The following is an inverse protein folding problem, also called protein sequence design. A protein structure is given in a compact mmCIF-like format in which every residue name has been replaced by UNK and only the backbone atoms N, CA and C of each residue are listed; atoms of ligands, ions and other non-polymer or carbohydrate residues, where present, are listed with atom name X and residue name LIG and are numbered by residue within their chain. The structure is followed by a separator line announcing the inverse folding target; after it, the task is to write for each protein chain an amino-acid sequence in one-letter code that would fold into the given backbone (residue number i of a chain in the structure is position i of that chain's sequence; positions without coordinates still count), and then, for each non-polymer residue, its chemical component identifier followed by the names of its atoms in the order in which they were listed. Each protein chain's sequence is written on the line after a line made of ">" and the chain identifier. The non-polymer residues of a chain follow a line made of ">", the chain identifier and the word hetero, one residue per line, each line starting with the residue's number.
data_IF_101984051225
#
_entry.id   IF_101984051225
#
_cell.length_a   1.000
_cell.length_b   1.000
_cell.length_c   1.000
_cell.angle_alpha   90.00
_cell.angle_beta   90.00
_cell.angle_gamma   90.00
#
_symmetry.space_group_name_H-M   'P 1'
#
loop_
_entity.id
_entity.type
_entity.pdbx_description
1 polymer ?
#
# COMPACT_ATOMS: atom_id res chain seq x y z
N UNK A 1 -20.64 20.62 -20.28
CA UNK A 1 -19.46 20.56 -20.09
C UNK A 1 -19.32 20.69 -18.61
N UNK A 2 -19.43 21.60 -17.97
CA UNK A 2 -19.28 21.33 -16.59
C UNK A 2 -20.07 20.80 -15.60
N UNK A 3 -21.34 20.95 -16.09
CA UNK A 3 -22.61 19.84 -14.78
C UNK A 3 -22.28 18.25 -15.30
N UNK A 4 -21.80 18.47 -16.67
CA UNK A 4 -21.42 17.01 -16.96
C UNK A 4 -20.23 16.18 -16.31
N UNK A 5 -19.41 16.99 -16.43
CA UNK A 5 -17.97 16.60 -15.75
C UNK A 5 -18.12 16.75 -13.82
N UNK A 6 -18.93 17.58 -13.56
CA UNK A 6 -19.37 17.09 -12.47
C UNK A 6 -19.90 15.66 -11.91
N UNK A 7 -21.30 15.42 -12.84
CA UNK A 7 -21.72 14.15 -12.56
C UNK A 7 -20.96 13.04 -12.72
N UNK A 8 -19.52 12.89 -13.09
CA UNK A 8 -18.72 12.01 -13.78
C UNK A 8 -17.72 12.09 -12.63
N UNK A 9 -17.25 13.09 -12.11
CA UNK A 9 -16.42 13.28 -10.98
C UNK A 9 -17.45 12.82 -9.52
N UNK A 10 -18.51 12.99 -9.30
CA UNK A 10 -19.15 12.58 -8.56
C UNK A 10 -19.77 11.50 -8.72
N UNK A 11 -19.56 10.61 -9.60
CA UNK A 11 -19.90 8.86 -9.74
C UNK A 11 -18.83 8.48 -8.58
N UNK A 12 -19.22 8.08 -7.87
CA UNK A 12 -18.51 6.97 -6.28
C UNK A 12 -17.14 6.57 -6.58
N UNK A 13 -17.67 5.13 -7.63
CA UNK A 13 -16.21 4.41 -7.88
C UNK A 13 -15.40 5.66 -8.44
N UNK A 14 -15.00 6.91 -9.18
CA UNK A 14 -13.89 7.79 -9.27
C UNK A 14 -13.47 8.48 -8.37
N UNK A 15 -14.49 9.04 -7.26
CA UNK A 15 -13.84 9.56 -5.69
C UNK A 15 -13.22 8.45 -5.06
N UNK A 16 -13.70 7.66 -4.54
CA UNK A 16 -13.12 6.25 -4.44
C UNK A 16 -11.79 5.72 -4.84
N UNK A 17 -11.49 5.39 -5.89
CA UNK A 17 -10.49 5.23 -6.91
C UNK A 17 -9.49 6.63 -6.97
N UNK A 18 -9.74 7.53 -6.89
CA UNK A 18 -9.29 9.00 -6.45
C UNK A 18 -8.27 9.04 -5.20
N UNK A 19 -8.67 8.82 -4.48
CA UNK A 19 -8.60 8.49 -2.64
C UNK A 19 -7.73 7.54 -2.37
N UNK A 20 -7.57 6.69 -2.98
CA UNK A 20 -7.02 5.07 -3.19
C UNK A 20 -5.45 5.48 -3.82
N UNK A 21 -6.08 6.40 -5.03
CA UNK A 21 -4.74 6.53 -5.84
C UNK A 21 -3.35 7.32 -4.65
N UNK A 22 -4.20 8.51 -4.21
CA UNK A 22 -3.57 9.76 -4.03
C UNK A 22 -2.81 9.13 -1.96
N UNK A 23 -4.07 8.33 -1.32
CA UNK A 23 -3.36 7.19 -0.10
C UNK A 23 -2.17 6.53 -0.41
N UNK A 24 -2.46 5.67 -1.07
CA UNK A 24 -1.42 4.80 -1.99
C UNK A 24 -0.04 5.11 -2.18
N UNK A 25 -0.31 6.73 -2.96
CA UNK A 25 1.35 6.76 -3.74
C UNK A 25 1.55 7.84 -2.22
N UNK A 26 1.16 8.56 -1.50
CA UNK A 26 1.12 9.59 0.20
C UNK A 26 2.37 8.14 1.09
N UNK A 27 1.57 6.80 1.16
CA UNK A 27 1.55 6.35 2.13
C UNK A 27 3.45 5.49 1.16
N UNK A 28 3.57 5.33 0.08
CA UNK A 28 4.75 4.74 -0.81
C UNK A 28 5.78 5.24 -0.20
N UNK A 29 5.83 6.75 -0.54
CA UNK A 29 6.66 8.11 0.02
C UNK A 29 7.15 7.74 0.86
N UNK A 30 6.35 7.72 1.88
CA UNK A 30 6.80 7.21 3.55
C UNK A 30 7.41 5.96 3.95
N UNK A 31 7.00 5.34 3.18
CA UNK A 31 7.82 3.67 3.17
C UNK A 31 9.55 4.34 2.28
N UNK A 32 9.09 5.05 1.36
CA UNK A 32 10.43 4.91 0.32
C UNK A 32 11.75 5.82 1.09
N UNK A 33 10.66 7.10 1.99
CA UNK A 33 11.86 7.78 2.43
C UNK A 33 12.53 6.74 3.88
N UNK A 34 11.68 5.93 4.47
CA UNK A 34 12.28 5.25 5.85
C UNK A 34 13.01 3.98 5.17
N UNK A 35 13.06 3.81 3.84
CA UNK A 35 13.81 2.87 3.71
C UNK A 35 15.29 3.20 3.07
N UNK A 36 15.37 4.69 2.55
CA UNK A 36 16.55 5.18 2.42
C UNK A 36 16.86 6.00 2.69
N UNK A 37 16.25 6.79 3.81
CA UNK A 37 17.09 7.50 5.09
C UNK A 37 16.98 6.98 6.18
N UNK A 38 17.09 6.19 6.61
CA UNK A 38 16.92 5.18 7.66
C UNK A 38 17.38 4.18 7.83
N UNK A 39 17.13 2.93 6.75
CA UNK A 39 17.36 1.27 6.73
C UNK A 39 18.51 1.67 6.21
N UNK A 40 18.58 2.31 5.16
CA UNK A 40 19.84 2.33 3.87
C UNK A 40 20.85 2.66 5.11
N UNK A 41 20.86 4.10 5.39
CA UNK A 41 22.58 4.30 6.19
C UNK A 41 23.02 3.94 7.40
N UNK A 42 21.64 3.16 8.23
CA UNK A 42 22.07 2.31 9.65
C UNK A 42 22.25 1.01 9.28
N UNK A 43 21.49 0.15 8.05
CA UNK A 43 22.10 -1.24 7.93
C UNK A 43 23.28 -1.39 6.97
N UNK A 44 22.29 -1.20 5.83
CA UNK A 44 22.54 -1.18 4.31
C UNK A 44 24.29 -1.01 4.24
N UNK A 45 24.43 0.18 4.43
CA UNK A 45 26.12 1.33 4.11
C UNK A 45 26.65 0.44 5.56
N UNK A 46 26.94 0.24 6.51
CA UNK A 46 27.64 -0.51 7.37
C UNK A 46 27.93 -2.16 6.65
N UNK A 47 26.82 -2.60 6.64
CA UNK A 47 27.05 -3.99 6.11
C UNK A 47 27.76 -4.10 4.21
N UNK A 48 27.59 -3.50 3.30
CA UNK A 48 28.22 -3.37 1.83
C UNK A 48 29.72 -2.66 2.62
N UNK A 49 29.92 -1.76 3.14
CA UNK A 49 31.67 -1.85 4.26
C UNK A 49 32.36 -2.80 4.70
N UNK A 50 30.91 -3.35 5.61
CA UNK A 50 31.92 -4.90 6.67
C UNK A 50 32.35 -6.32 4.95
N UNK A 51 31.46 -5.88 3.81
CA UNK A 51 31.56 -6.63 2.86
C UNK A 51 32.77 -6.24 1.52
N UNK A 52 32.97 -5.41 1.73
CA UNK A 52 34.15 -4.58 0.91
C UNK A 52 33.21 -4.64 -0.35
N UNK A 53 32.54 -4.46 -0.64
CA UNK A 53 31.22 -4.20 -1.77
C UNK A 53 30.38 -2.92 -1.87
N UNK A 54 31.19 -2.03 -1.17
CA UNK A 54 30.85 -0.43 -1.31
C UNK A 54 30.43 -0.03 -2.72
N UNK A 55 31.27 0.08 -4.13
CA UNK A 55 31.03 -0.01 -5.03
C UNK A 55 30.03 -1.13 -5.82
N UNK A 56 28.85 -1.59 -5.62
CA UNK A 56 28.68 -3.17 -6.41
C UNK A 56 27.39 -2.39 -7.29
N UNK A 57 27.06 -0.82 -7.31
CA UNK A 57 26.63 -0.26 -8.43
C UNK A 57 27.68 0.32 -9.45
N UNK A 58 28.68 0.19 -9.19
CA UNK A 58 29.97 0.38 -10.55
C UNK A 58 30.16 -0.81 -10.90
N UNK A 59 30.02 -2.17 -10.61
CA UNK A 59 30.06 -3.14 -11.47
C UNK A 59 30.14 -3.13 -13.16
N UNK A 60 30.77 -2.95 -13.67
CA UNK A 60 30.68 -3.15 -15.12
C UNK A 60 31.65 -4.39 -15.98
N UNK A 61 31.00 -5.34 -16.85
CA UNK A 61 32.03 -5.78 -17.49
C UNK A 61 31.49 -6.04 -18.97
N UNK A 62 32.32 -5.74 -19.81
CA UNK A 62 32.49 -5.17 -21.01
C UNK A 62 31.36 -4.22 -21.58
N UNK A 63 31.22 -2.84 -20.91
CA UNK A 63 30.68 -2.03 -20.76
C UNK A 63 29.16 -1.88 -20.41
N UNK A 64 29.00 -3.43 -19.87
CA UNK A 64 28.20 -3.58 -19.56
C UNK A 64 27.56 -3.38 -17.96
N UNK A 65 27.27 -2.04 -17.47
CA UNK A 65 26.50 -1.92 -15.91
C UNK A 65 25.59 -2.57 -15.39
N UNK A 66 26.19 -4.01 -15.18
CA UNK A 66 25.10 -4.84 -14.14
C UNK A 66 25.07 -4.76 -12.69
N UNK A 67 26.22 -3.74 -12.57
CA UNK A 67 26.05 -3.33 -10.82
C UNK A 67 24.85 -2.36 -10.81
N UNK A 68 24.18 -1.40 -11.30
CA UNK A 68 23.15 -0.79 -11.68
C UNK A 68 21.83 -1.80 -10.99
N UNK A 69 22.24 -2.80 -12.21
CA UNK A 69 20.72 -3.93 -11.56
C UNK A 69 20.81 -4.15 -10.76
N UNK A 70 21.85 -4.57 -10.36
CA UNK A 70 21.92 -5.28 -9.15
C UNK A 70 21.87 -4.75 -7.55
N UNK A 71 22.00 -3.62 -7.64
CA UNK A 71 21.61 -2.44 -6.72
C UNK A 71 20.18 -2.47 -6.79
N UNK A 72 19.50 -2.02 -7.75
CA UNK A 72 18.17 -1.85 -8.21
C UNK A 72 17.63 -3.36 -7.38
N UNK A 73 17.91 -4.62 -7.93
CA UNK A 73 17.20 -6.24 -7.55
C UNK A 73 17.78 -5.77 -5.17
N UNK A 74 18.62 -5.42 -4.99
CA UNK A 74 18.90 -5.40 -3.67
C UNK A 74 18.05 -4.05 -2.80
N UNK A 75 17.65 -3.26 -3.40
CA UNK A 75 17.10 -1.92 -3.22
C UNK A 75 15.33 -2.52 -2.82
N UNK A 76 15.41 -3.43 -3.71
CA UNK A 76 13.88 -3.88 -4.28
C UNK A 76 13.45 -4.34 -2.84
N UNK A 77 14.68 -5.85 -2.62
CA UNK A 77 14.47 -6.56 -1.83
C UNK A 77 14.47 -5.91 -0.36
N UNK A 78 15.25 -4.92 -0.26
CA UNK A 78 15.13 -4.25 1.24
C UNK A 78 13.58 -3.50 1.30
N UNK A 79 13.39 -2.76 0.12
CA UNK A 79 12.17 -1.92 0.52
C UNK A 79 11.04 -2.85 0.99
N UNK A 80 11.01 -3.72 0.02
CA UNK A 80 9.80 -5.36 0.10
C UNK A 80 9.83 -5.66 1.67
N UNK A 81 10.99 -5.94 2.24
CA UNK A 81 10.87 -6.50 3.36
C UNK A 81 10.93 -5.10 5.00
N UNK A 82 11.16 -4.01 4.58
CA UNK A 82 10.80 -2.99 5.33
C UNK A 82 9.44 -2.98 5.78
N UNK A 83 8.94 -3.29 4.05
CA UNK A 83 6.85 -2.36 3.85
C UNK A 83 6.81 -3.99 5.04
N UNK A 84 7.25 -4.88 5.04
CA UNK A 84 6.29 -6.33 5.44
C UNK A 84 6.67 -6.18 7.32
N UNK A 85 7.93 -5.61 7.23
CA UNK A 85 7.53 -4.85 8.68
C UNK A 85 6.90 -4.22 9.40
N UNK A 86 7.03 -2.94 8.46
CA UNK A 86 6.24 -1.92 8.74
C UNK A 86 4.44 -2.44 9.47
N UNK A 87 4.03 -3.35 8.21
CA UNK A 87 2.56 -3.63 7.89
C UNK A 87 2.87 -4.56 9.01
N UNK A 88 3.64 -5.60 9.29
CA UNK A 88 3.52 -6.49 10.57
C UNK A 88 3.24 -5.76 12.10
N UNK A 89 4.40 -4.79 11.95
CA UNK A 89 3.94 -3.53 12.99
C UNK A 89 2.99 -3.00 13.54
N UNK A 90 1.98 -3.10 12.14
CA UNK A 90 0.77 -1.99 12.59
C UNK A 90 -0.36 -2.83 12.96
N UNK A 91 -0.06 -4.21 11.84
CA UNK A 91 -0.95 -4.45 12.07
C UNK A 91 -0.78 -5.78 14.05
N UNK A 92 0.13 -5.28 14.61
CA UNK A 92 0.01 -6.02 15.80
C UNK A 92 0.19 -4.69 16.65
N UNK A 93 0.53 -3.27 16.80
CA UNK A 93 0.36 -2.37 17.42
C UNK A 93 -1.21 -1.46 17.37
N UNK A 94 -2.14 -2.08 16.17
CA UNK A 94 -3.80 -2.08 16.14
C UNK A 94 -3.84 -3.53 17.34
N UNK A 95 -4.72 -3.40 18.13
CA UNK A 95 -5.30 -3.77 18.87
C UNK A 95 -6.37 -4.72 18.40
N UNK A 96 -6.55 -5.99 18.43
CA UNK A 96 -7.46 -6.76 18.15
C UNK A 96 -8.72 -6.50 19.05
N UNK A 97 -9.10 -5.15 18.54
CA UNK A 97 -10.60 -5.14 18.84
C UNK A 97 -11.19 -5.27 17.59
N UNK A 98 -12.11 -6.67 18.18
CA UNK A 98 -13.25 -6.42 17.27
C UNK A 98 -14.20 -5.17 16.75
N UNK A 99 -14.70 -5.06 15.75
CA UNK A 99 -15.27 -4.10 15.42
C UNK A 99 -15.46 -2.84 15.48
N UNK A 100 -14.71 -2.55 14.43
CA UNK A 100 -15.43 -1.23 13.92
C UNK A 100 -16.06 -1.75 12.51
N UNK A 101 -17.21 -2.73 12.54
CA UNK A 101 -18.02 -1.71 11.81
C UNK A 101 -17.49 -0.39 11.03
N UNK A 102 -16.78 -0.86 9.97
CA UNK A 102 -17.15 0.05 8.68
C UNK A 102 -19.08 -0.06 8.21
N UNK A 103 -19.30 0.56 9.15
CA UNK A 103 -20.76 0.87 9.03
C UNK A 103 -20.46 2.11 8.13
N UNK A 104 -19.52 1.81 6.90
CA UNK A 104 -20.74 2.39 5.75
C UNK A 104 -21.52 1.85 5.72
N UNK A 105 -22.84 2.51 5.88
CA UNK A 105 -24.62 1.97 5.61
C UNK A 105 -24.55 1.25 5.08
N UNK A 106 -23.88 -0.01 4.90
CA UNK A 106 -24.24 -1.39 4.13
C UNK A 106 -25.75 -1.36 4.12
N UNK A 107 -26.80 -0.61 3.21
CA UNK A 107 -27.69 -0.40 3.20
C UNK A 107 -28.17 -1.95 3.34
N UNK A 108 -29.34 -2.43 4.13
CA UNK A 108 -29.61 -3.70 4.02
C UNK A 108 -29.67 -4.27 2.50
N UNK A 109 -28.75 -5.26 2.46
CA UNK A 109 -28.32 -6.09 1.20
C UNK A 109 -29.95 -6.12 0.70
N UNK A 110 -29.99 -6.39 -0.63
CA UNK A 110 -31.32 -6.50 -1.73
C UNK A 110 -31.57 -8.41 -1.04
N UNK A 111 -30.94 -9.08 0.05
CA UNK A 111 -30.88 -10.17 0.14
C UNK A 111 -31.97 -10.51 1.39
N UNK A 112 -31.56 -9.37 2.49
CA UNK A 112 -31.98 -8.70 3.69
C UNK A 112 -33.58 -8.22 3.76
N UNK A 113 -33.36 -7.53 2.92
CA UNK A 113 -34.59 -6.34 2.70
C UNK A 113 -35.90 -7.41 1.86
N UNK A 114 -35.39 -8.23 0.82
CA UNK A 114 -35.93 -9.28 0.72
C UNK A 114 -36.56 -10.44 1.29
N UNK A 115 -35.50 -10.76 2.49
CA UNK A 115 -36.37 -11.76 3.71
C UNK A 115 -37.26 -11.01 4.44
N UNK A 116 -36.77 -9.66 4.95
CA UNK A 116 -37.65 -9.03 5.90
C UNK A 116 -38.78 -8.56 4.96
N UNK A 117 -39.08 -8.44 3.88
CA UNK A 117 -40.57 -8.51 3.10
C UNK A 117 -41.07 -9.51 3.05
N UNK A 118 -40.24 -10.93 2.80
CA UNK A 118 -40.86 -12.10 2.74
C UNK A 118 -41.89 -12.25 4.42
N UNK A 119 -40.95 -12.15 5.34
CA UNK A 119 -41.52 -12.43 6.65
C UNK A 119 -42.47 -11.29 6.97
N UNK A 120 -42.19 -10.22 6.49
CA UNK A 120 -43.65 -9.62 6.87
C UNK A 120 -44.81 -8.92 5.90
N UNK A 121 -44.87 -10.21 4.54
CA UNK A 121 -45.93 -10.73 4.07
C UNK A 121 -46.37 -12.02 4.89
N UNK A 122 -45.42 -12.87 5.16
CA UNK A 122 -45.63 -13.81 6.07
C UNK A 122 -46.93 -13.46 7.14
N UNK A 123 -46.78 -12.83 7.49
CA UNK A 123 -47.25 -12.12 9.28
C UNK A 123 -48.47 -11.76 8.74
N UNK A 124 -49.05 -11.55 7.47
CA UNK A 124 -50.37 -10.88 6.98
C UNK A 124 -51.02 -11.81 6.83
#
# INVERSE_FOLDING_TARGET
>A
MIKELKAFLFRGNVIDLAVAVIIGSAFGAIVTSFVNDIITPLILNPALKAANVENITQLTWNGVKYGSFLGAVINFLIIGTSLFFVVKAAEKAMPKKQEEEVVEVAAPTQEELLTEIRDLLANK
#
